data_IF_850389521040
#
_entry.id   IF_850389521040
#
_cell.length_a   1.000
_cell.length_b   1.000
_cell.length_c   1.000
_cell.angle_alpha   90.00
_cell.angle_beta   90.00
_cell.angle_gamma   90.00
#
_symmetry.space_group_name_H-M   'P 1'
#
loop_
_entity.id
_entity.type
_entity.pdbx_description
1 polymer ?
#
# COMPACT_ATOMS: atom_id res chain seq x y z
N UNK A 1 2.94 0.52 13.05
CA UNK A 1 3.48 1.38 14.13
C UNK A 1 2.07 1.03 14.73
N UNK A 2 2.42 0.48 15.81
CA UNK A 2 1.63 0.95 17.51
C UNK A 2 1.70 2.08 18.17
N UNK A 3 0.93 2.88 17.83
CA UNK A 3 0.88 4.35 18.57
C UNK A 3 0.05 3.51 20.15
N UNK A 4 0.95 2.88 20.62
CA UNK A 4 0.92 2.52 22.32
C UNK A 4 0.80 4.01 23.02
N UNK A 5 -0.19 4.50 23.47
CA UNK A 5 0.20 5.87 24.03
C UNK A 5 -1.72 6.03 24.58
N UNK A 6 -1.85 6.19 25.97
CA UNK A 6 -3.56 6.63 26.63
C UNK A 6 -3.46 7.76 26.35
N UNK A 7 -3.85 8.57 25.16
CA UNK A 7 -4.35 9.70 24.57
C UNK A 7 -5.40 8.86 23.88
N UNK A 8 -6.75 9.54 23.69
CA UNK A 8 -7.86 9.59 23.01
C UNK A 8 -7.21 8.91 21.25
N UNK A 9 -7.34 7.94 20.92
CA UNK A 9 -7.12 7.58 19.32
C UNK A 9 -7.57 8.92 18.39
N UNK A 10 -6.92 9.39 17.99
CA UNK A 10 -7.78 10.74 16.87
C UNK A 10 -8.81 10.59 15.42
N UNK A 11 -7.88 8.76 15.23
CA UNK A 11 -7.95 8.79 13.94
C UNK A 11 -9.24 7.36 14.01
N UNK A 12 -9.83 7.24 15.38
CA UNK A 12 -11.05 5.91 15.81
C UNK A 12 -10.73 4.93 16.38
N UNK A 13 -11.46 3.74 15.85
CA UNK A 13 -11.29 2.85 16.34
C UNK A 13 -10.40 2.05 15.05
N UNK A 14 -10.01 0.89 15.61
CA UNK A 14 -9.36 0.22 14.70
C UNK A 14 -9.89 -0.96 14.37
N UNK A 15 -9.81 -0.70 12.94
CA UNK A 15 -10.61 -1.92 11.95
C UNK A 15 -10.02 -2.88 10.94
N UNK A 16 -9.54 -3.82 12.62
CA UNK A 16 -8.89 -5.08 12.06
C UNK A 16 -9.06 -6.28 12.25
N UNK A 17 -10.55 -6.21 12.59
CA UNK A 17 -11.28 -7.83 13.48
C UNK A 17 -11.46 -9.14 12.24
N UNK A 18 -11.73 -8.62 11.43
CA UNK A 18 -12.02 -9.64 9.72
C UNK A 18 -10.51 -10.00 9.78
N UNK A 19 -10.79 -11.73 9.46
CA UNK A 19 -9.36 -12.40 8.92
C UNK A 19 -9.82 -13.04 7.72
N UNK A 20 -8.78 -13.55 7.05
CA UNK A 20 -8.76 -14.35 5.93
C UNK A 20 -7.37 -15.54 5.96
N UNK A 21 -7.83 -17.00 5.52
CA UNK A 21 -6.19 -17.29 5.65
C UNK A 21 -5.94 -16.98 4.84
N UNK A 22 -4.44 -16.72 4.86
CA UNK A 22 -3.12 -16.03 3.93
C UNK A 22 -2.89 -17.34 2.86
N UNK A 23 -2.79 -16.90 1.47
CA UNK A 23 -2.39 -17.82 0.57
C UNK A 23 -0.58 -18.36 0.80
N UNK A 24 -0.03 -17.59 1.71
CA UNK A 24 0.90 -18.25 1.93
C UNK A 24 1.66 -17.64 3.60
N UNK A 25 2.53 -18.26 4.18
CA UNK A 25 3.38 -17.46 5.61
C UNK A 25 3.94 -16.40 5.14
N UNK A 26 3.79 -15.77 6.27
CA UNK A 26 4.52 -13.84 6.06
C UNK A 26 3.60 -12.84 5.68
N UNK A 27 2.30 -13.30 4.90
CA UNK A 27 1.28 -12.52 4.49
C UNK A 27 0.55 -12.68 5.60
N UNK A 28 -0.04 -11.48 6.08
CA UNK A 28 -0.96 -11.02 7.53
C UNK A 28 -1.88 -11.38 7.34
N UNK A 29 -2.83 -12.40 8.09
CA UNK A 29 -4.07 -12.61 8.13
C UNK A 29 -5.44 -11.82 8.15
N UNK A 30 -4.73 -10.41 8.23
CA UNK A 30 -6.17 -9.40 7.84
C UNK A 30 -6.47 -9.05 6.64
N UNK A 31 -8.20 -9.50 6.46
CA UNK A 31 -8.74 -8.96 5.61
C UNK A 31 -9.29 -7.60 5.31
N UNK A 32 -8.05 -6.89 4.82
CA UNK A 32 -8.00 -5.64 4.55
C UNK A 32 -9.19 -5.05 4.48
N UNK A 33 -9.64 -5.65 2.81
CA UNK A 33 -10.58 -4.87 2.22
C UNK A 33 -12.27 -5.17 2.86
N UNK A 34 -12.13 -6.60 3.75
CA UNK A 34 -13.61 -6.39 4.65
C UNK A 34 -13.48 -5.67 5.85
N UNK A 35 -12.42 -5.52 6.16
CA UNK A 35 -12.07 -4.81 7.37
C UNK A 35 -12.57 -2.82 6.76
N UNK A 36 -12.42 -2.51 5.83
CA UNK A 36 -12.45 -1.33 4.75
C UNK A 36 -14.09 -1.18 4.93
N UNK A 37 -14.38 -2.37 4.70
CA UNK A 37 -15.77 -2.25 4.39
C UNK A 37 -16.86 -2.17 5.49
N UNK A 38 -16.59 -2.94 6.27
CA UNK A 38 -16.81 -2.93 7.81
C UNK A 38 -17.10 -1.22 8.21
N UNK A 39 -15.92 -0.53 8.11
CA UNK A 39 -15.85 0.95 8.35
C UNK A 39 -16.69 1.32 7.34
N UNK A 40 -16.65 1.24 6.64
CA UNK A 40 -17.91 2.29 5.66
C UNK A 40 -18.89 1.81 5.84
N UNK A 41 -19.59 1.04 6.77
CA UNK A 41 -21.15 0.50 6.97
C UNK A 41 -21.46 1.06 8.02
N UNK A 42 -20.32 0.79 9.31
CA UNK A 42 -20.01 1.86 10.19
C UNK A 42 -20.28 3.44 10.36
N UNK A 43 -20.36 3.84 8.85
CA UNK A 43 -19.97 5.20 9.04
C UNK A 43 -21.13 5.80 8.86
N UNK A 44 -21.68 6.92 10.09
CA UNK A 44 -23.08 7.55 9.91
C UNK A 44 -23.72 8.44 8.63
N UNK A 45 -24.54 7.98 8.32
CA UNK A 45 -24.63 8.61 6.54
C UNK A 45 -23.58 8.46 6.06
N UNK A 46 -23.08 9.67 4.78
CA UNK A 46 -22.42 9.48 3.92
C UNK A 46 -21.19 10.91 4.27
N UNK A 47 -20.99 10.94 5.83
CA UNK A 47 -19.85 11.33 5.89
C UNK A 47 -18.38 11.84 5.40
N UNK A 48 -17.90 12.56 5.45
CA UNK A 48 -16.50 12.27 4.98
C UNK A 48 -15.61 11.52 5.59
N UNK A 49 -14.59 10.92 5.19
CA UNK A 49 -14.01 10.18 5.63
C UNK A 49 -11.99 10.31 5.28
N UNK A 50 -11.33 9.43 5.94
CA UNK A 50 -10.20 9.42 6.35
C UNK A 50 -9.64 7.76 6.56
N UNK A 51 -9.44 6.77 5.52
CA UNK A 51 -9.26 5.38 6.23
C UNK A 51 -7.57 5.11 5.70
N UNK A 52 -6.64 4.83 6.79
CA UNK A 52 -5.42 4.12 6.38
C UNK A 52 -5.68 2.61 6.33
N UNK A 53 -5.15 2.04 5.07
CA UNK A 53 -4.64 0.75 4.97
C UNK A 53 -2.89 0.45 5.26
N UNK A 54 -3.03 0.20 6.40
CA UNK A 54 -1.56 -0.22 6.59
C UNK A 54 -1.19 -1.77 6.71
N UNK A 55 -0.99 -2.19 5.38
CA UNK A 55 -0.73 -3.27 5.41
C UNK A 55 0.80 -3.74 5.82
N UNK A 56 0.69 -4.90 6.26
CA UNK A 56 2.32 -5.75 6.37
C UNK A 56 3.11 -6.32 5.05
N UNK A 57 2.75 -6.56 4.35
CA UNK A 57 3.42 -7.09 2.72
C UNK A 57 3.81 -5.56 1.75
N UNK A 58 4.70 -5.79 1.13
CA UNK A 58 5.61 -7.13 1.36
C UNK A 58 6.86 -7.38 1.93
N UNK A 59 6.52 -7.36 3.77
CA UNK A 59 7.70 -7.44 4.65
C UNK A 59 7.88 -8.65 4.73
N UNK A 60 9.05 -8.90 5.07
CA UNK A 60 10.31 -10.29 4.81
C UNK A 60 9.56 -10.64 6.63
N UNK A 61 9.47 -11.83 6.56
CA UNK A 61 10.11 -13.33 5.90
C UNK A 61 8.54 -14.08 5.09
N UNK A 62 9.25 -14.17 3.84
CA UNK A 62 8.70 -14.40 2.88
C UNK A 62 8.23 -16.33 2.97
N UNK A 63 7.15 -17.05 2.06
CA UNK A 63 7.04 -18.28 2.13
C UNK A 63 8.39 -18.64 1.33
N UNK A 64 9.28 -19.28 1.60
CA UNK A 64 10.54 -20.35 0.51
C UNK A 64 9.60 -20.52 -0.67
N UNK A 65 9.48 -20.13 -1.79
CA UNK A 65 9.21 -21.39 -3.14
C UNK A 65 7.71 -21.06 -3.15
N UNK A 66 7.19 -19.77 -2.62
CA UNK A 66 6.19 -19.01 -3.15
C UNK A 66 5.55 -19.04 -4.18
N UNK A 67 7.00 -18.32 -5.10
CA UNK A 67 6.60 -18.28 -6.48
C UNK A 67 6.43 -19.37 -7.38
N UNK A 68 6.41 -20.36 -6.90
CA UNK A 68 6.42 -22.37 -7.87
C UNK A 68 5.07 -21.98 -7.96
N UNK A 69 4.42 -21.58 -6.30
CA UNK A 69 2.66 -21.85 -6.12
C UNK A 69 1.96 -21.25 -6.95
N UNK A 70 2.60 -19.60 -7.26
CA UNK A 70 1.92 -18.69 -7.53
C UNK A 70 2.08 -18.85 -9.11
N UNK A 71 2.76 -19.87 -9.54
CA UNK A 71 2.92 -20.12 -11.21
C UNK A 71 3.65 -19.32 -12.17
N UNK A 72 5.04 -18.31 -11.33
CA UNK A 72 5.61 -17.33 -11.72
C UNK A 72 6.66 -18.45 -12.59
N UNK A 73 7.69 -17.28 -12.95
CA UNK A 73 8.69 -18.10 -13.92
C UNK A 73 10.36 -17.33 -13.53
N UNK A 74 11.44 -17.90 -13.31
CA UNK A 74 12.55 -16.87 -13.03
C UNK A 74 12.85 -16.06 -13.88
N UNK A 75 12.36 -16.51 -15.54
CA UNK A 75 13.11 -15.61 -16.29
C UNK A 75 12.53 -14.49 -16.36
N UNK A 76 11.18 -14.26 -15.88
CA UNK A 76 10.29 -12.74 -15.77
C UNK A 76 10.69 -12.01 -15.22
N UNK A 77 11.82 -12.33 -14.18
CA UNK A 77 12.39 -11.24 -13.06
C UNK A 77 13.76 -10.92 -13.81
N UNK A 78 13.62 -9.09 -13.63
CA UNK A 78 14.61 -8.62 -13.99
C UNK A 78 15.36 -8.62 -12.69
N UNK A 79 16.57 -8.70 -12.55
CA UNK A 79 16.99 -8.60 -11.05
C UNK A 79 18.30 -7.16 -10.96
N UNK A 80 17.75 -6.48 -10.19
CA UNK A 80 18.55 -5.03 -9.93
C UNK A 80 20.26 -5.01 -9.97
N UNK A 81 20.19 -4.20 -10.97
CA UNK A 81 22.18 -4.14 -11.30
C UNK A 81 23.19 -4.59 -10.13
N UNK A 82 22.88 -3.98 -8.88
CA UNK A 82 23.90 -3.83 -7.50
C UNK A 82 23.13 -5.17 -6.79
N UNK A 83 22.25 -6.56 -7.31
CA UNK A 83 21.79 -7.61 -6.82
C UNK A 83 22.84 -9.04 -7.72
N UNK A 84 23.91 -9.95 -7.44
CA UNK A 84 24.14 -11.14 -8.42
C UNK A 84 23.34 -11.82 -8.90
N UNK A 85 23.30 -11.53 -10.47
CA UNK A 85 22.35 -12.77 -11.20
C UNK A 85 22.16 -13.87 -10.76
N UNK A 86 21.47 -14.53 -9.50
CA UNK A 86 21.71 -16.38 -9.57
C UNK A 86 20.39 -16.74 -9.19
N UNK A 87 20.22 -17.77 -9.66
CA UNK A 87 19.05 -18.12 -9.26
C UNK A 87 18.38 -18.19 -7.75
N UNK A 88 19.05 -17.92 -6.59
CA UNK A 88 19.02 -17.73 -5.55
C UNK A 88 18.34 -16.45 -4.83
N UNK A 89 18.65 -15.58 -5.88
CA UNK A 89 18.29 -14.19 -5.87
C UNK A 89 16.67 -13.75 -6.57
N UNK A 90 17.03 -14.70 -7.84
CA UNK A 90 15.94 -14.37 -8.65
C UNK A 90 14.19 -15.31 -7.55
N UNK A 91 14.82 -16.38 -7.12
CA UNK A 91 13.96 -16.62 -6.47
C UNK A 91 13.32 -15.63 -5.06
N UNK A 92 14.26 -15.18 -4.80
CA UNK A 92 13.77 -14.50 -3.32
C UNK A 92 12.75 -12.91 -3.70
N UNK A 93 13.07 -12.61 -5.20
CA UNK A 93 12.71 -11.64 -5.76
C UNK A 93 11.37 -11.76 -6.06
N UNK A 94 11.06 -13.57 -7.01
CA UNK A 94 9.78 -13.35 -6.57
C UNK A 94 9.10 -13.69 -5.47
N UNK A 95 9.13 -14.71 -4.87
CA UNK A 95 9.17 -14.06 -3.35
C UNK A 95 8.17 -13.12 -2.56
N UNK A 96 9.13 -12.32 -2.94
CA UNK A 96 8.67 -10.75 -2.48
C UNK A 96 7.23 -10.17 -3.72
N UNK A 97 7.60 -10.44 -4.83
CA UNK A 97 6.79 -9.95 -5.98
C UNK A 97 5.61 -10.79 -5.39
N UNK A 98 5.50 -12.10 -5.00
CA UNK A 98 3.82 -12.39 -4.67
C UNK A 98 3.07 -12.23 -3.25
N UNK A 99 3.81 -11.33 -2.39
CA UNK A 99 3.36 -10.80 -1.36
C UNK A 99 3.17 -9.23 -1.98
N UNK A 100 3.27 -8.49 -3.01
CA UNK A 100 3.04 -7.37 -3.67
C UNK A 100 1.54 -7.61 -4.06
N UNK A 101 1.44 -8.73 -5.21
CA UNK A 101 0.37 -9.64 -6.07
C UNK A 101 -1.02 -9.80 -4.57
N UNK A 102 -0.66 -9.97 -3.38
CA UNK A 102 -1.58 -10.13 -2.47
C UNK A 102 -2.09 -8.63 -2.07
N UNK A 103 -1.24 -7.65 -1.62
CA UNK A 103 -1.10 -6.41 -1.76
C UNK A 103 -2.21 -6.15 -2.16
N UNK A 104 -2.02 -5.69 -3.59
CA UNK A 104 -2.61 -5.40 -5.00
C UNK A 104 -4.38 -5.65 -5.29
N UNK A 105 -4.18 -7.23 -5.10
CA UNK A 105 -5.74 -7.89 -5.20
C UNK A 105 -6.60 -7.32 -3.88
N UNK A 106 -5.95 -7.38 -2.41
CA UNK A 106 -6.33 -6.20 -1.57
C UNK A 106 -6.81 -4.72 -1.96
N UNK A 107 -6.57 -4.05 -2.49
CA UNK A 107 -6.31 -2.28 -2.91
C UNK A 107 -7.45 -3.09 -3.65
N UNK A 108 -7.63 -4.02 -5.13
CA UNK A 108 -8.26 -3.86 -6.16
C UNK A 108 -9.62 -4.16 -5.26
N UNK A 109 -9.87 -4.82 -4.32
CA UNK A 109 -11.47 -4.93 -3.77
C UNK A 109 -11.97 -3.90 -2.88
N UNK A 110 -10.41 -3.14 -2.32
CA UNK A 110 -11.15 -2.14 -1.95
C UNK A 110 -11.72 -1.19 -2.83
N UNK A 111 -10.62 -0.77 -3.97
CA UNK A 111 -11.67 -0.47 -5.14
C UNK A 111 -13.21 -0.65 -5.66
N UNK A 112 -13.21 -1.68 -5.70
CA UNK A 112 -14.40 -2.51 -6.31
C UNK A 112 -15.57 -2.01 -4.82
N UNK A 113 -15.01 -2.28 -4.01
CA UNK A 113 -16.19 -1.65 -2.72
C UNK A 113 -16.47 -0.59 -2.78
N UNK A 114 -15.86 0.96 -3.26
CA UNK A 114 -15.81 2.27 -3.44
C UNK A 114 -16.84 2.48 -4.64
N UNK A 115 -16.62 1.58 -5.49
CA UNK A 115 -17.46 1.33 -6.70
C UNK A 115 -18.61 1.11 -6.67
N UNK A 116 -18.85 -0.02 -5.26
CA UNK A 116 -20.37 -0.28 -5.29
C UNK A 116 -20.99 0.76 -4.62
N UNK A 117 -20.51 1.13 -3.49
CA UNK A 117 -21.22 1.84 -2.52
C UNK A 117 -20.94 3.63 -3.05
N UNK A 118 -20.79 3.65 -4.35
CA UNK A 118 -21.07 4.78 -4.98
C UNK A 118 -19.96 5.97 -4.42
N UNK A 119 -18.60 5.67 -4.20
CA UNK A 119 -17.76 6.74 -3.16
C UNK A 119 -16.30 6.95 -4.70
N UNK A 120 -16.21 5.87 -4.77
CA UNK A 120 -15.11 5.56 -5.88
C UNK A 120 -14.40 7.20 -6.53
N UNK A 121 -15.50 7.81 -7.33
CA UNK A 121 -15.64 9.09 -8.20
C UNK A 121 -14.43 10.13 -6.75
N UNK A 122 -15.41 10.47 -6.16
CA UNK A 122 -14.97 11.50 -4.80
C UNK A 122 -14.32 10.85 -4.20
N UNK A 123 -13.33 9.89 -4.05
CA UNK A 123 -12.33 9.19 -3.04
C UNK A 123 -10.69 9.75 -3.49
N UNK A 124 -10.10 10.50 -2.91
CA UNK A 124 -8.71 10.40 -3.33
C UNK A 124 -8.00 9.10 -2.35
N UNK A 125 -7.34 8.58 -3.45
CA UNK A 125 -7.14 7.10 -3.22
C UNK A 125 -5.27 7.59 -3.41
N UNK A 126 -4.17 7.17 -2.34
CA UNK A 126 -3.24 7.34 -2.66
C UNK A 126 -2.55 6.01 -2.27
N UNK A 127 -1.40 5.42 -2.85
CA UNK A 127 -0.80 3.97 -2.37
C UNK A 127 0.75 4.44 -2.59
N UNK A 128 1.18 4.11 -1.69
CA UNK A 128 2.92 4.08 -1.56
C UNK A 128 3.21 3.45 -0.46
N UNK A 129 5.05 2.88 -0.43
CA UNK A 129 5.57 1.92 0.12
C UNK A 129 6.47 3.02 1.33
N UNK A 130 6.38 3.13 2.66
CA UNK A 130 7.33 3.29 3.66
C UNK A 130 8.87 3.72 3.38
N UNK A 131 9.13 2.62 2.55
CA UNK A 131 10.68 2.46 2.46
C UNK A 131 11.63 1.27 0.78
N UNK A 132 12.24 1.17 0.57
CA UNK A 132 12.45 0.66 -0.49
C UNK A 132 12.24 -1.10 -0.30
N UNK A 133 12.87 -1.74 -1.22
CA UNK A 133 12.75 -3.36 -0.98
C UNK A 133 13.46 -3.79 0.34
N UNK A 134 13.40 -4.91 0.77
CA UNK A 134 14.11 -5.51 1.73
C UNK A 134 15.37 -6.22 1.52
N UNK A 135 15.78 -5.76 0.55
CA UNK A 135 17.05 -6.19 0.22
C UNK A 135 18.38 -5.06 0.03
N UNK A 136 19.99 -5.85 0.37
CA UNK A 136 20.75 -5.58 0.28
C UNK A 136 20.97 -3.76 -0.61
N UNK A 137 21.24 -2.72 0.13
CA UNK A 137 21.63 -1.76 -0.90
C UNK A 137 20.22 -1.02 -1.30
N UNK A 138 19.13 -1.46 -0.51
CA UNK A 138 17.60 -0.67 -0.53
C UNK A 138 17.58 -0.38 0.84
N UNK A 139 16.44 -1.17 1.43
CA UNK A 139 16.17 -0.70 2.68
C UNK A 139 17.04 -0.05 3.66
N UNK A 140 16.74 0.87 3.94
CA UNK A 140 17.48 1.60 5.15
C UNK A 140 18.68 2.43 4.49
N UNK A 141 18.52 2.98 3.39
CA UNK A 141 19.68 3.59 3.04
C UNK A 141 19.09 4.62 2.14
N UNK A 142 20.27 5.49 1.77
CA UNK A 142 19.88 6.86 0.57
C UNK A 142 20.24 6.24 -0.65
N UNK A 143 20.19 4.85 -1.28
CA UNK A 143 20.74 4.87 -2.16
C UNK A 143 19.15 4.84 -3.38
N UNK A 144 19.01 4.62 -4.11
CA UNK A 144 17.72 5.01 -5.26
C UNK A 144 16.73 4.15 -5.29
N UNK A 145 17.25 2.60 -5.16
CA UNK A 145 16.53 1.54 -4.85
C UNK A 145 15.76 1.65 -3.01
N UNK A 146 16.32 2.72 -2.22
CA UNK A 146 16.26 2.95 -0.56
C UNK A 146 14.99 3.90 -0.61
N UNK A 147 15.11 5.28 -1.45
CA UNK A 147 14.69 6.05 -1.36
C UNK A 147 13.12 6.46 -2.62
N UNK A 148 13.30 6.02 -3.81
CA UNK A 148 12.47 6.00 -5.13
C UNK A 148 11.41 4.92 -4.73
N UNK A 149 10.49 5.08 -3.31
CA UNK A 149 9.21 4.59 -3.37
C UNK A 149 8.45 4.44 -4.58
N UNK A 150 7.21 3.28 -4.75
CA UNK A 150 6.16 4.00 -5.77
C UNK A 150 4.80 4.72 -4.40
N UNK A 151 4.84 5.38 -5.88
CA UNK A 151 3.50 6.52 -5.10
C UNK A 151 2.80 6.56 -6.66
N UNK A 152 1.45 6.37 -6.23
CA UNK A 152 0.54 6.28 -6.86
C UNK A 152 -0.79 7.14 -6.83
N UNK A 153 -1.41 7.97 -7.01
CA UNK A 153 -2.72 8.66 -6.95
C UNK A 153 -4.04 8.79 -7.60
N UNK A 154 -4.74 8.23 -7.24
CA UNK A 154 -6.00 8.20 -8.16
C UNK A 154 -7.25 9.17 -7.58
N UNK A 155 -8.21 9.77 -8.05
CA UNK A 155 -9.43 11.00 -7.79
C UNK A 155 -9.92 10.84 -9.39
N UNK A 156 -10.67 10.08 -9.47
CA UNK A 156 -11.77 10.08 -10.52
C UNK A 156 -12.84 11.54 -11.06
N UNK A 157 -13.23 11.88 -9.80
CA UNK A 157 -13.63 13.74 -9.89
C UNK A 157 -12.29 14.55 -9.74
N UNK A 158 -11.53 14.43 -9.55
CA UNK A 158 -9.89 15.66 -9.36
C UNK A 158 -8.93 15.48 -10.42
N UNK A 159 -9.00 14.65 -10.57
CA UNK A 159 -7.43 13.88 -11.61
C UNK A 159 -8.66 13.70 -12.83
N UNK A 160 -8.51 14.31 -13.66
CA UNK A 160 -9.35 13.92 -15.71
C UNK A 160 -7.65 13.34 -16.12
N UNK A 161 -6.75 13.53 -16.49
CA UNK A 161 -6.06 13.05 -17.34
C UNK A 161 -4.83 12.27 -16.37
N UNK A 162 -4.88 11.02 -16.66
CA UNK A 162 -3.70 9.96 -15.91
C UNK A 162 -2.62 10.24 -16.65
N UNK A 163 -1.08 10.25 -16.37
CA UNK A 163 -0.08 10.08 -16.78
C UNK A 163 1.26 10.00 -15.31
N UNK A 164 2.11 9.58 -16.14
CA UNK A 164 3.70 9.66 -14.95
C UNK A 164 3.92 11.05 -14.86
N UNK A 165 4.61 11.69 -13.45
CA UNK A 165 5.44 12.56 -13.26
C UNK A 165 6.63 11.97 -12.73
N UNK A 166 7.78 12.81 -13.16
CA UNK A 166 9.53 12.68 -13.26
C UNK A 166 9.79 13.25 -12.27
N UNK A 167 8.75 14.59 -11.63
CA UNK A 167 8.62 15.28 -10.84
C UNK A 167 9.31 14.95 -9.35
N UNK A 168 10.51 15.38 -8.19
CA UNK A 168 11.17 15.03 -7.31
C UNK A 168 9.88 14.96 -5.99
N UNK A 169 9.18 13.96 -5.49
CA UNK A 169 8.02 14.10 -4.84
C UNK A 169 8.43 13.33 -3.09
N UNK A 170 7.98 14.29 -2.12
CA UNK A 170 8.23 13.25 -0.81
C UNK A 170 7.59 12.87 -0.09
N UNK A 171 7.15 12.31 0.75
CA UNK A 171 5.97 11.93 1.65
C UNK A 171 5.36 13.34 2.54
N UNK A 172 6.43 13.86 2.93
CA UNK A 172 6.32 15.32 3.49
C UNK A 172 5.35 16.27 2.23
N UNK A 173 5.18 15.82 1.33
CA UNK A 173 4.27 17.26 0.18
C UNK A 173 2.77 16.47 0.33
N UNK A 174 2.47 15.01 0.59
CA UNK A 174 1.17 14.53 0.97
C UNK A 174 0.19 15.27 1.94
N UNK A 175 0.97 15.59 2.87
CA UNK A 175 0.05 16.84 4.00
C UNK A 175 -0.65 17.74 3.27
N UNK A 176 -0.04 18.72 2.98
CA UNK A 176 -0.43 19.65 1.96
C UNK A 176 -1.75 19.29 1.03
N UNK A 177 -1.09 18.39 0.18
CA UNK A 177 -2.00 17.93 -0.75
C UNK A 177 -3.02 17.66 -0.44
N UNK A 178 -3.21 16.48 0.59
CA UNK A 178 -4.41 16.07 1.14
C UNK A 178 -5.11 17.39 1.76
N UNK A 179 -4.77 17.97 2.19
CA UNK A 179 -5.43 19.57 3.17
C UNK A 179 -6.08 20.36 1.71
N UNK A 180 -5.20 20.68 0.84
CA UNK A 180 -5.68 21.27 -0.90
C UNK A 180 -6.66 20.14 -1.13
N UNK A 181 -6.42 19.16 -1.58
CA UNK A 181 -7.88 18.32 -1.97
C UNK A 181 -9.45 18.53 -1.64
N UNK A 182 -9.19 18.44 0.12
CA UNK A 182 -10.64 18.62 0.92
C UNK A 182 -10.78 19.91 1.53
N UNK A 183 -10.10 20.87 0.23
CA UNK A 183 -10.47 22.61 0.82
C UNK A 183 -9.61 23.13 1.79
N UNK A 184 -9.37 22.35 2.85
CA UNK A 184 -8.45 22.96 4.05
C UNK A 184 -7.75 24.02 3.89
N UNK A 185 -7.76 24.84 3.99
CA UNK A 185 -6.35 26.01 3.63
C UNK A 185 -5.35 25.82 4.87
N UNK A 186 -4.27 25.53 4.60
CA UNK A 186 -3.10 25.46 5.50
C UNK A 186 -2.66 26.34 5.74
N UNK A 187 -2.41 26.99 6.79
CA UNK A 187 -1.55 28.76 7.37
C UNK A 187 -0.28 28.09 7.56
N UNK A 188 1.16 28.50 6.93
CA UNK A 188 2.20 28.52 7.34
C UNK A 188 2.33 29.65 8.28
N UNK A 189 2.80 28.81 9.37
CA UNK A 189 3.65 29.59 10.67
C UNK A 189 4.65 30.31 10.37
#
# INVERSE_FOLDING_TARGET
WKISGRRRNPAGPEYNKRRIRPPYKGISNINYSQNFKDFLHDREGKQPFYFWVGANEPHRPYEKDSWEKADKRLVDVEVPPFLPDKPTIRKDLLDYGTEIEWYDSQLSQIIDILKEEGEFENTLIIVMADNGMPFPLAKATCFEYGIHVPLAICWADGIKDGGVSDELVSSVDLFPTILDAVGIRYKEK
#
